data_IF_616123875494
#
_entry.id   IF_616123875494
#
_cell.length_a   1.000
_cell.length_b   1.000
_cell.length_c   1.000
_cell.angle_alpha   90.00
_cell.angle_beta   90.00
_cell.angle_gamma   90.00
#
_symmetry.space_group_name_H-M   'P 1'
#
loop_
_entity.id
_entity.type
_entity.pdbx_description
1 polymer ?
#
# COMPACT_ATOMS: atom_id res chain seq x y z
N UNK A 1 -1.16 0.50 13.75
CA UNK A 1 -0.84 0.75 11.75
C UNK A 1 0.16 1.87 11.71
N UNK A 2 1.30 1.90 11.51
CA UNK A 2 2.19 2.88 11.04
C UNK A 2 2.50 3.03 9.62
N UNK A 3 2.61 4.26 8.57
CA UNK A 3 2.97 4.12 7.90
C UNK A 3 4.11 4.58 7.58
N UNK A 4 5.03 3.71 6.53
CA UNK A 4 6.50 3.78 6.63
C UNK A 4 7.26 5.28 5.96
N UNK A 5 6.02 6.13 4.86
CA UNK A 5 6.78 7.24 4.52
C UNK A 5 5.57 8.06 4.51
N UNK A 6 5.78 9.28 5.34
CA UNK A 6 5.34 10.57 5.55
C UNK A 6 5.94 11.56 3.94
N UNK A 7 5.08 12.01 3.38
CA UNK A 7 5.37 13.02 1.80
C UNK A 7 5.43 14.24 2.77
N UNK A 8 5.87 15.28 2.48
CA UNK A 8 5.58 16.54 2.68
C UNK A 8 5.10 17.36 1.66
N UNK A 9 3.91 18.14 2.13
CA UNK A 9 2.74 18.75 0.85
C UNK A 9 3.33 20.41 1.37
N UNK A 10 3.00 21.05 0.60
CA UNK A 10 3.02 22.50 0.64
C UNK A 10 1.75 23.42 0.32
N UNK A 11 1.28 24.35 0.51
CA UNK A 11 0.03 24.87 0.10
C UNK A 11 0.66 25.92 -1.46
N UNK A 12 1.92 26.06 -1.53
CA UNK A 12 2.73 27.00 -2.20
C UNK A 12 2.68 26.33 -3.53
N UNK A 13 2.88 25.09 -3.56
CA UNK A 13 3.71 24.14 -5.00
C UNK A 13 2.89 23.28 -4.78
N UNK A 14 2.13 23.14 -6.29
CA UNK A 14 1.59 21.92 -6.52
C UNK A 14 2.36 20.83 -6.88
N UNK A 15 2.53 19.96 -6.04
CA UNK A 15 3.55 18.75 -6.12
C UNK A 15 2.44 17.60 -6.63
N UNK A 16 3.29 16.44 -7.84
CA UNK A 16 2.37 15.21 -8.21
C UNK A 16 2.89 13.94 -6.76
N UNK A 17 2.20 13.40 -6.61
CA UNK A 17 2.12 12.25 -5.34
C UNK A 17 1.98 10.86 -6.11
N UNK A 18 2.90 9.79 -6.17
CA UNK A 18 2.52 8.61 -6.99
C UNK A 18 2.44 7.37 -5.79
N UNK A 19 1.60 6.22 -6.01
CA UNK A 19 1.18 5.52 -4.84
C UNK A 19 1.25 3.96 -5.34
N UNK A 20 1.89 3.57 -5.27
CA UNK A 20 2.35 1.99 -5.24
C UNK A 20 1.60 0.48 -4.50
N UNK A 21 0.47 0.34 -4.67
CA UNK A 21 0.00 -0.55 -4.10
C UNK A 21 -0.29 -1.81 -4.60
N UNK A 22 -0.38 -2.74 -4.05
CA UNK A 22 -0.32 -4.54 -4.34
C UNK A 22 -1.68 -4.68 -3.61
N UNK A 23 -2.66 -4.72 -3.97
CA UNK A 23 -4.10 -5.01 -3.31
C UNK A 23 -4.76 -6.91 -3.56
N UNK A 24 -3.97 -7.32 -4.65
CA UNK A 24 -4.39 -8.52 -4.71
C UNK A 24 -3.29 -9.69 -3.70
N UNK A 25 -2.48 -9.25 -2.97
CA UNK A 25 -1.88 -10.17 -2.07
C UNK A 25 -2.63 -10.16 -0.62
N UNK A 26 -3.91 -8.94 -0.41
CA UNK A 26 -4.43 -8.78 0.72
C UNK A 26 -5.18 -10.42 0.98
N UNK A 27 -5.61 -10.75 -0.49
CA UNK A 27 -6.52 -11.86 -0.21
C UNK A 27 -6.17 -13.39 -0.49
N UNK A 28 -4.32 -13.46 -0.76
CA UNK A 28 -4.01 -14.88 -1.10
C UNK A 28 -2.61 -15.09 -0.03
N UNK A 29 -3.08 -16.08 0.49
CA UNK A 29 -2.26 -17.11 1.72
C UNK A 29 -1.88 -18.47 0.79
N UNK A 30 -0.51 -18.45 0.60
CA UNK A 30 -0.16 -19.91 0.12
C UNK A 30 -0.34 -19.88 -1.11
N UNK A 31 -0.86 -19.23 -1.94
CA UNK A 31 -1.14 -19.36 -3.07
C UNK A 31 -2.49 -19.87 -3.86
N UNK A 32 -3.70 -20.21 -2.47
CA UNK A 32 -4.78 -20.19 -1.97
C UNK A 32 -5.28 -18.61 -1.82
N UNK A 33 -6.72 -18.46 -2.52
CA UNK A 33 -7.56 -17.29 -2.23
C UNK A 33 -8.00 -17.41 -0.82
N UNK A 34 -8.26 -16.29 -0.05
CA UNK A 34 -8.68 -15.95 1.31
C UNK A 34 -10.31 -15.60 0.83
N UNK A 35 -11.51 -16.39 0.82
CA UNK A 35 -12.90 -15.17 0.94
C UNK A 35 -12.95 -14.19 1.91
N UNK A 36 -13.33 -12.85 1.94
CA UNK A 36 -13.50 -12.00 3.05
C UNK A 36 -14.66 -12.72 3.82
N UNK A 37 -15.68 -13.14 3.21
CA UNK A 37 -16.81 -13.14 3.72
C UNK A 37 -16.65 -14.98 4.40
N UNK A 38 -15.79 -15.31 4.56
CA UNK A 38 -15.61 -16.26 6.23
C UNK A 38 -14.89 -15.96 7.16
N UNK A 39 -14.96 -15.70 8.39
CA UNK A 39 -14.99 -15.35 8.71
C UNK A 39 -13.27 -15.73 9.81
N UNK A 40 -13.42 -16.90 9.33
CA UNK A 40 -11.66 -17.51 9.73
C UNK A 40 -11.11 -16.93 8.80
N UNK A 41 -10.69 -16.37 8.04
CA UNK A 41 -10.03 -15.74 6.73
C UNK A 41 -9.71 -14.64 7.36
N UNK A 42 -11.06 -13.41 8.69
CA UNK A 42 -10.32 -12.17 8.96
C UNK A 42 -9.30 -12.35 9.29
N UNK A 43 -8.88 -12.84 9.86
CA UNK A 43 -7.04 -12.39 10.57
C UNK A 43 -6.48 -12.86 10.06
N UNK A 44 -5.99 -13.16 9.11
CA UNK A 44 -4.52 -14.00 8.01
C UNK A 44 -5.03 -12.63 7.14
N UNK A 45 -6.43 -12.14 6.59
CA UNK A 45 -6.34 -10.96 5.49
C UNK A 45 -5.71 -9.70 6.15
N UNK A 46 -5.99 -9.27 7.28
CA UNK A 46 -5.94 -8.42 7.86
C UNK A 46 -4.42 -8.12 8.18
N UNK A 47 -4.07 -9.51 8.54
CA UNK A 47 -2.42 -9.33 8.75
C UNK A 47 -1.79 -9.27 7.17
N UNK A 48 -2.37 -9.82 6.21
CA UNK A 48 -1.50 -9.82 4.65
C UNK A 48 -1.59 -7.94 4.51
N UNK A 49 -2.60 -7.59 4.76
CA UNK A 49 -2.72 -5.98 4.59
C UNK A 49 -1.94 -4.88 5.63
N UNK A 50 -1.56 -5.25 6.69
CA UNK A 50 -0.73 -4.68 7.10
C UNK A 50 0.47 -5.17 7.37
N UNK A 51 1.14 -6.49 6.81
CA UNK A 51 2.01 -6.87 5.88
C UNK A 51 2.68 -6.12 4.74
N UNK A 52 1.53 -6.14 3.61
CA UNK A 52 1.22 -5.58 2.71
C UNK A 52 1.98 -3.92 2.35
N UNK A 53 1.37 -3.05 3.19
CA UNK A 53 1.35 -2.04 4.07
C UNK A 53 2.63 -1.91 4.06
N UNK A 54 3.33 -2.71 5.35
CA UNK A 54 4.95 -2.46 5.69
C UNK A 54 5.86 -2.45 4.49
N UNK A 55 5.52 -3.66 3.64
CA UNK A 55 6.73 -4.08 2.54
C UNK A 55 6.48 -3.81 1.30
N UNK A 56 5.26 -3.15 1.10
CA UNK A 56 4.63 -2.84 -0.48
C UNK A 56 4.42 -1.44 -0.91
N UNK A 57 3.76 -0.88 -0.09
CA UNK A 57 2.98 0.49 0.13
C UNK A 57 4.14 1.51 -0.01
N UNK A 58 4.20 1.87 -0.76
CA UNK A 58 5.17 3.26 -1.33
C UNK A 58 4.23 4.58 -1.84
N UNK A 59 4.65 5.76 -1.18
CA UNK A 59 4.35 7.06 -1.46
C UNK A 59 5.36 7.81 -1.82
N UNK A 60 5.46 8.42 -2.93
CA UNK A 60 6.51 9.42 -3.05
C UNK A 60 6.23 10.73 -3.99
N UNK A 61 6.70 11.78 -4.01
CA UNK A 61 6.87 12.67 -5.03
C UNK A 61 7.42 12.65 -6.11
N UNK A 62 6.88 12.50 -7.16
CA UNK A 62 7.14 12.25 -8.40
C UNK A 62 6.65 13.42 -9.75
N UNK A 63 7.11 14.69 -9.67
CA UNK A 63 7.46 15.61 -10.27
C UNK A 63 6.87 15.81 -11.59
N UNK A 64 7.84 14.72 -12.88
CA UNK A 64 8.39 14.26 -13.54
C UNK A 64 7.71 13.35 -14.57
N UNK A 65 6.83 12.39 -13.67
CA UNK A 65 5.70 11.56 -13.73
C UNK A 65 6.49 10.09 -14.35
N UNK A 66 7.24 9.87 -13.65
CA UNK A 66 8.17 8.44 -14.42
C UNK A 66 8.09 7.34 -13.56
N UNK A 67 7.24 7.75 -12.21
CA UNK A 67 6.90 6.55 -11.48
C UNK A 67 8.29 6.31 -10.49
N UNK A 68 9.02 6.73 -10.34
CA UNK A 68 9.82 6.99 -9.14
C UNK A 68 10.30 8.08 -8.38
N UNK A 69 10.80 8.29 -7.51
CA UNK A 69 10.92 9.29 -6.41
C UNK A 69 11.53 10.39 -6.94
N UNK A 70 11.30 11.33 -7.35
CA UNK A 70 12.29 13.04 -6.73
C UNK A 70 13.28 12.97 -5.43
#
# INVERSE_FOLDING_TARGET
MNFPTAVSVSPDIKSNITMVIKPYIWFISNGVYLDPRIPANSNDIDNNIKNNINNNFKAFKDDDRNGLPD
#
